data_IF_413014747619
#
_entry.id   IF_413014747619
#
_cell.length_a   1.000
_cell.length_b   1.000
_cell.length_c   1.000
_cell.angle_alpha   90.00
_cell.angle_beta   90.00
_cell.angle_gamma   90.00
#
_symmetry.space_group_name_H-M   'P 1'
#
loop_
_entity.id
_entity.type
_entity.pdbx_description
1 polymer ?
#
# COMPACT_ATOMS: atom_id res chain seq x y z
N UNK A 1 -3.01 23.10 -6.12
CA UNK A 1 -4.01 22.48 -6.16
C UNK A 1 -4.48 21.14 -4.98
N UNK A 2 -4.83 21.64 -3.83
CA UNK A 2 -4.99 20.91 -2.79
C UNK A 2 -5.62 19.16 -3.27
N UNK A 3 -5.21 18.05 -4.23
CA UNK A 3 -5.49 17.23 -3.86
C UNK A 3 -5.42 16.19 -2.60
N UNK A 4 -6.09 15.91 -1.89
CA UNK A 4 -6.20 15.33 -0.47
C UNK A 4 -5.15 13.83 -1.24
N UNK A 5 -4.69 13.32 -1.04
CA UNK A 5 -4.17 11.48 -1.71
C UNK A 5 -5.26 10.79 -0.39
N UNK A 6 -5.52 10.30 -1.34
CA UNK A 6 -6.49 8.67 -0.54
C UNK A 6 -5.81 7.72 -1.45
N UNK A 7 -6.22 6.86 -0.50
CA UNK A 7 -6.25 5.03 -0.91
C UNK A 7 -6.52 4.40 0.03
N UNK A 8 -7.27 3.23 -1.09
CA UNK A 8 -8.11 1.79 -0.25
C UNK A 8 -7.47 1.05 -0.65
N UNK A 9 -7.31 -0.06 0.33
CA UNK A 9 -6.67 -1.41 0.39
C UNK A 9 -7.77 -2.41 -0.40
N UNK A 10 -7.94 -3.18 -1.43
CA UNK A 10 -8.67 -4.04 -2.27
C UNK A 10 -8.83 -5.51 -1.39
N UNK A 11 -7.73 -5.42 -0.72
CA UNK A 11 -8.21 -6.60 0.11
C UNK A 11 -8.69 -6.86 1.56
N UNK A 12 -8.73 -6.10 2.01
CA UNK A 12 -9.04 -5.71 3.81
C UNK A 12 -9.77 -4.52 3.93
N UNK A 13 -10.22 -3.32 2.88
CA UNK A 13 -10.94 -2.89 3.30
C UNK A 13 -10.40 -1.01 3.82
N UNK A 14 -8.89 -1.33 4.05
CA UNK A 14 -8.22 -0.50 5.09
C UNK A 14 -8.04 0.81 4.13
N UNK A 15 -8.48 2.18 4.26
CA UNK A 15 -7.98 3.15 4.04
C UNK A 15 -6.78 4.13 4.63
N UNK A 16 -6.25 4.93 3.63
CA UNK A 16 -5.63 6.30 3.99
C UNK A 16 -6.08 7.80 3.44
N UNK A 17 -5.72 8.63 4.43
CA UNK A 17 -5.73 9.84 4.08
C UNK A 17 -5.12 10.90 4.36
N UNK A 18 -4.30 11.42 3.03
CA UNK A 18 -3.50 11.96 3.06
C UNK A 18 -1.85 11.62 3.39
N UNK A 19 -0.57 12.52 2.97
CA UNK A 19 0.77 11.67 2.51
C UNK A 19 1.10 11.05 3.99
N UNK A 20 0.88 11.43 5.11
CA UNK A 20 1.65 11.01 6.66
C UNK A 20 0.77 9.52 6.57
N UNK A 21 -0.21 9.43 6.32
CA UNK A 21 -1.41 8.24 6.98
C UNK A 21 -0.94 7.18 5.80
N UNK A 22 -0.62 7.39 4.53
CA UNK A 22 -0.91 6.56 3.16
C UNK A 22 0.73 6.29 3.62
N UNK A 23 1.71 6.66 4.01
CA UNK A 23 3.08 6.50 4.40
C UNK A 23 3.46 5.45 5.32
N UNK A 24 2.68 5.65 6.43
CA UNK A 24 2.38 4.66 7.25
C UNK A 24 1.93 3.32 7.02
N UNK A 25 0.77 3.28 6.34
CA UNK A 25 -0.65 2.40 6.32
C UNK A 25 -0.33 1.27 5.25
N UNK A 26 0.29 2.38 3.95
CA UNK A 26 0.74 2.35 2.46
C UNK A 26 2.03 1.88 1.86
N UNK A 27 2.79 2.82 2.62
CA UNK A 27 3.62 3.21 1.75
C UNK A 27 3.29 3.90 0.30
N UNK A 28 4.67 4.26 -0.35
CA UNK A 28 4.77 4.37 -1.48
C UNK A 28 5.80 3.52 -2.50
N UNK A 29 5.54 3.61 -3.52
CA UNK A 29 6.40 2.92 -4.53
C UNK A 29 6.55 4.08 -5.65
N UNK A 30 7.75 3.88 -6.51
CA UNK A 30 8.36 4.17 -7.46
C UNK A 30 7.64 4.17 -8.94
N UNK A 31 6.92 4.63 -9.66
CA UNK A 31 6.58 4.18 -10.85
C UNK A 31 6.21 5.23 -11.80
N UNK A 32 7.25 4.62 -12.69
CA UNK A 32 7.73 5.81 -14.22
C UNK A 32 7.78 6.79 -13.33
N UNK A 33 8.82 6.61 -12.67
CA UNK A 33 9.36 8.26 -12.19
C UNK A 33 8.05 8.99 -10.84
N UNK A 34 7.22 8.44 -10.72
CA UNK A 34 6.41 9.09 -10.30
C UNK A 34 6.30 8.29 -8.45
N UNK A 35 6.04 9.07 -7.68
CA UNK A 35 5.99 8.54 -6.24
C UNK A 35 4.32 8.00 -6.28
N UNK A 36 3.60 6.68 -6.30
CA UNK A 36 2.67 6.74 -6.17
C UNK A 36 2.57 5.54 -4.49
N UNK A 37 1.00 5.65 -4.11
CA UNK A 37 0.72 4.70 -2.88
C UNK A 37 0.51 3.31 -3.34
N UNK A 38 1.27 2.52 -2.28
CA UNK A 38 0.95 1.30 -2.73
C UNK A 38 -0.57 0.86 -2.77
N UNK A 39 -0.86 -0.60 -3.49
CA UNK A 39 -1.90 -0.93 -3.67
C UNK A 39 -2.73 -1.64 -2.45
N UNK A 40 -2.45 -2.11 -1.96
CA UNK A 40 -2.15 -3.13 -0.43
C UNK A 40 -1.44 -2.23 0.43
N UNK A 41 -2.51 -2.24 1.20
CA UNK A 41 -1.63 -2.00 2.69
C UNK A 41 -0.55 -2.50 3.27
N UNK A 42 0.40 -1.97 4.04
CA UNK A 42 1.50 -2.58 4.54
C UNK A 42 1.51 -4.66 5.31
N UNK A 43 -0.28 -4.30 5.97
CA UNK A 43 -0.12 -5.44 6.64
C UNK A 43 -0.71 -6.25 5.53
N UNK A 44 -1.47 -6.36 4.58
CA UNK A 44 -1.58 -7.40 4.00
C UNK A 44 -0.35 -7.67 2.69
N UNK A 45 0.21 -6.76 2.42
CA UNK A 45 1.98 -7.32 1.59
C UNK A 45 2.28 -8.20 2.19
N UNK A 46 2.80 -8.22 3.87
CA UNK A 46 3.67 -8.77 4.50
C UNK A 46 2.67 -10.12 4.65
N UNK A 47 1.39 -10.31 4.79
CA UNK A 47 1.08 -11.86 4.81
C UNK A 47 1.36 -12.31 3.07
N UNK A 48 0.86 -11.64 2.02
CA UNK A 48 1.05 -12.15 0.87
C UNK A 48 2.82 -12.71 0.70
N UNK A 49 3.23 -11.76 1.17
CA UNK A 49 4.87 -12.03 1.13
C UNK A 49 5.09 -13.13 1.75
N UNK A 50 4.25 -13.66 3.11
CA UNK A 50 4.44 -15.08 3.67
C UNK A 50 3.79 -16.18 3.14
N UNK A 51 2.46 -16.04 2.75
CA UNK A 51 2.11 -17.20 1.70
C UNK A 51 2.91 -17.56 0.34
N UNK A 52 3.12 -16.47 -0.31
CA UNK A 52 4.21 -16.73 -0.99
C UNK A 52 5.50 -17.68 -1.10
N UNK A 53 6.34 -17.56 0.33
CA UNK A 53 7.25 -18.35 0.98
C UNK A 53 6.93 -19.63 1.35
N UNK A 54 5.87 -19.53 1.71
CA UNK A 54 5.06 -21.11 2.13
C UNK A 54 4.74 -21.55 0.79
N UNK A 55 4.83 -21.25 -0.12
CA UNK A 55 4.34 -22.10 -1.09
C UNK A 55 5.48 -22.26 -2.59
N UNK A 56 6.40 -21.98 -1.56
CA UNK A 56 7.58 -21.30 -2.61
C UNK A 56 8.80 -22.64 -1.44
N UNK A 57 8.17 -23.41 -0.37
CA UNK A 57 9.14 -24.07 0.09
C UNK A 57 8.66 -25.77 -0.04
#
# INVERSE_FOLDING_TARGET
>A
MNNKESTRCPRCNESAEGILSIEMLFGFRNLRGQKKPQSHCRACRIEELRLSRQLAA
#
